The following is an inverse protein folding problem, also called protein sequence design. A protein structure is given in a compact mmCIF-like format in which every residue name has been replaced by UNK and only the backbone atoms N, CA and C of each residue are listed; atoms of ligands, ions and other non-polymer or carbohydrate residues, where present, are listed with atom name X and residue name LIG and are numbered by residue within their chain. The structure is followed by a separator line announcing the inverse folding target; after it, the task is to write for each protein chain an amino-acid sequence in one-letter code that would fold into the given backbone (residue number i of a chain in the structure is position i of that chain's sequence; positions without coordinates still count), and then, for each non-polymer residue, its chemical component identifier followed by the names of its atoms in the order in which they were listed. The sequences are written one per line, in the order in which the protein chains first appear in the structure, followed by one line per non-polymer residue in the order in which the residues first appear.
data_IF_408474214241
#
_entry.id   IF_408474214241
#
_cell.length_a   1.000
_cell.length_b   1.000
_cell.length_c   1.000
_cell.angle_alpha   90.00
_cell.angle_beta   90.00
_cell.angle_gamma   90.00
#
_symmetry.space_group_name_H-M   'P 1'
#
loop_
_entity.id
_entity.type
_entity.pdbx_description
1 polymer ?
#
# COMPACT_ATOMS: atom_id res chain seq x y z
N UNK A 1 1.85 -25.20 -12.20
CA UNK A 1 1.48 -23.94 -11.18
C UNK A 1 2.50 -23.83 -9.97
N UNK A 2 3.49 -23.00 -10.26
CA UNK A 2 4.36 -23.30 -9.02
C UNK A 2 3.76 -22.10 -7.77
N UNK A 3 3.27 -23.33 -6.49
CA UNK A 3 2.45 -22.70 -5.79
C UNK A 3 3.78 -21.82 -4.75
N UNK A 4 3.65 -21.07 -4.41
CA UNK A 4 4.95 -20.03 -3.87
C UNK A 4 4.76 -20.45 -2.05
N UNK A 5 5.25 -21.64 -1.53
CA UNK A 5 5.69 -21.65 -0.09
C UNK A 5 6.08 -20.22 0.61
N UNK A 6 5.56 -19.92 1.02
CA UNK A 6 5.04 -18.45 2.09
C UNK A 6 5.89 -18.89 2.88
N UNK A 7 7.17 -18.97 2.89
CA UNK A 7 7.91 -19.34 4.69
C UNK A 7 7.64 -17.94 5.46
N UNK A 8 7.88 -17.31 5.03
CA UNK A 8 8.32 -15.82 5.96
C UNK A 8 7.26 -14.91 5.97
N UNK A 9 6.20 -14.99 5.66
CA UNK A 9 5.39 -13.79 5.94
C UNK A 9 4.72 -13.42 7.35
N UNK A 10 5.36 -11.97 7.90
CA UNK A 10 4.70 -11.60 8.94
C UNK A 10 3.57 -10.99 9.32
N UNK A 11 2.68 -10.21 8.54
CA UNK A 11 1.53 -9.57 8.29
C UNK A 11 1.28 -9.11 7.27
N UNK A 12 0.18 -9.74 6.85
CA UNK A 12 -0.53 -8.52 5.96
C UNK A 12 -1.76 -7.82 6.57
N UNK A 13 -1.83 -6.49 5.69
CA UNK A 13 -3.04 -5.52 5.31
C UNK A 13 -3.75 -5.77 4.22
N UNK A 14 -4.80 -5.55 4.53
CA UNK A 14 -6.18 -5.34 3.03
C UNK A 14 -5.98 -3.83 3.58
N UNK A 15 -5.86 -3.61 1.78
CA UNK A 15 -6.64 -1.74 2.47
C UNK A 15 -8.20 -1.65 2.32
N UNK A 16 -9.36 -2.08 3.17
CA UNK A 16 -10.41 -1.51 2.62
C UNK A 16 -11.48 -0.20 3.17
N UNK A 17 -12.42 -0.10 2.61
CA UNK A 17 -12.92 0.78 2.73
C UNK A 17 -13.40 0.50 4.13
N UNK A 18 -13.69 2.23 5.04
CA UNK A 18 -13.99 1.97 6.35
C UNK A 18 -15.44 2.19 6.63
N UNK A 19 -16.28 2.44 5.61
CA UNK A 19 -17.80 2.96 5.57
C UNK A 19 -18.56 1.12 4.83
N UNK A 20 -17.92 0.68 4.08
CA UNK A 20 -18.31 -0.34 3.28
C UNK A 20 -17.86 -1.82 3.38
N UNK A 21 -16.42 -1.46 4.04
CA UNK A 21 -15.84 -2.66 3.94
C UNK A 21 -15.10 -3.53 2.63
N UNK A 22 -15.76 -2.98 1.77
CA UNK A 22 -14.84 -3.82 0.32
C UNK A 22 -13.35 -3.06 0.08
N UNK A 23 -12.87 -3.99 -0.25
CA UNK A 23 -11.15 -4.04 -0.76
C UNK A 23 -10.94 -3.26 -1.26
N UNK A 24 -10.24 -2.16 -1.31
CA UNK A 24 -9.80 -1.32 -2.22
C UNK A 24 -8.93 -1.52 -3.52
N UNK A 25 -8.58 -2.86 -3.58
CA UNK A 25 -7.96 -3.55 -4.64
C UNK A 25 -6.48 -3.48 -4.47
N UNK A 26 -6.21 -3.24 -3.19
CA UNK A 26 -4.54 -3.48 -2.55
C UNK A 26 -4.43 -3.76 -1.32
N UNK A 27 -2.99 -4.58 -0.73
CA UNK A 27 -2.41 -4.76 0.31
C UNK A 27 -0.77 -4.70 0.81
N UNK A 28 -1.18 -4.51 1.72
CA UNK A 28 0.67 -4.89 2.22
C UNK A 28 0.91 -5.64 2.83
N UNK A 29 1.76 -5.98 2.53
CA UNK A 29 2.50 -7.29 2.84
C UNK A 29 4.04 -7.11 3.19
N UNK A 30 4.21 -7.22 4.76
CA UNK A 30 5.23 -7.18 5.06
C UNK A 30 6.31 -8.98 5.58
N UNK A 31 7.35 -8.63 5.38
CA UNK A 31 7.65 -10.63 5.31
C UNK A 31 9.02 -10.39 6.59
N UNK A 32 9.40 -11.68 6.82
CA UNK A 32 9.95 -11.64 8.37
C UNK A 32 11.45 -11.58 7.61
N UNK A 33 12.12 -11.88 6.15
CA UNK A 33 13.41 -11.83 6.03
C UNK A 33 13.22 -11.28 4.69
N UNK A 34 14.21 -10.28 4.72
CA UNK A 34 14.75 -9.35 3.15
C UNK A 34 14.70 -10.15 1.94
N UNK A 35 15.70 -11.52 2.23
CA UNK A 35 15.36 -12.13 0.81
C UNK A 35 14.18 -12.96 0.26
N UNK A 36 13.06 -12.78 0.91
CA UNK A 36 11.81 -12.72 0.48
C UNK A 36 10.78 -11.86 -0.55
N UNK A 37 11.22 -10.53 0.04
CA UNK A 37 11.70 -8.92 -0.98
C UNK A 37 11.76 -8.99 -2.46
N UNK A 38 12.82 -9.42 -3.20
CA UNK A 38 12.93 -9.72 -4.16
C UNK A 38 12.34 -11.11 -4.73
N UNK A 39 12.18 -12.26 -4.46
CA UNK A 39 11.06 -13.22 -4.56
C UNK A 39 9.71 -12.65 -4.53
N UNK A 40 9.00 -12.00 -4.21
CA UNK A 40 7.85 -11.31 -3.95
C UNK A 40 7.67 -9.94 -5.62
N UNK A 41 8.42 -9.36 -5.27
CA UNK A 41 8.92 -8.50 -6.64
C UNK A 41 8.63 -9.12 -8.04
N UNK A 42 9.66 -10.40 -8.28
CA UNK A 42 8.87 -10.99 -8.99
C UNK A 42 7.15 -11.67 -9.78
N UNK A 43 6.60 -11.65 -8.98
CA UNK A 43 5.66 -11.88 -9.07
C UNK A 43 5.07 -10.40 -10.02
N UNK A 44 5.48 -9.47 -9.74
CA UNK A 44 5.02 -8.32 -10.47
C UNK A 44 4.10 -8.82 -11.90
N UNK A 45 3.40 -8.29 -12.39
CA UNK A 45 3.09 -8.94 -13.87
C UNK A 45 2.10 -10.17 -14.15
N UNK A 46 2.17 -10.91 -12.95
CA UNK A 46 1.79 -12.59 -12.97
C UNK A 46 0.50 -12.35 -13.19
N UNK A 47 -0.45 -13.38 -13.09
CA UNK A 47 -2.11 -13.06 -13.43
C UNK A 47 -2.85 -13.68 -12.31
N UNK A 48 -3.21 -13.33 -11.52
CA UNK A 48 -4.25 -14.09 -10.78
C UNK A 48 -5.64 -13.89 -10.94
N UNK A 49 -6.75 -14.58 -10.50
CA UNK A 49 -7.79 -14.23 -10.98
C UNK A 49 -8.40 -13.56 -11.68
N UNK A 50 -7.87 -13.97 -12.67
CA UNK A 50 -8.31 -13.17 -14.39
C UNK A 50 -7.61 -11.68 -14.39
N UNK A 51 -6.71 -11.62 -13.50
CA UNK A 51 -6.29 -9.92 -13.49
C UNK A 51 -4.60 -9.80 -13.30
N UNK A 52 -3.71 -8.92 -13.41
CA UNK A 52 -2.39 -8.96 -13.50
C UNK A 52 -2.08 -8.34 -12.34
N UNK A 53 -1.04 -8.76 -11.54
CA UNK A 53 -0.99 -8.41 -10.21
C UNK A 53 -0.03 -7.43 -10.45
N UNK A 54 0.20 -6.16 -9.62
CA UNK A 54 0.98 -5.16 -9.40
C UNK A 54 1.78 -5.19 -8.12
N UNK A 55 3.17 -5.67 -8.02
CA UNK A 55 4.30 -5.71 -7.27
C UNK A 55 4.86 -4.33 -6.89
N UNK A 56 5.09 -3.88 -5.63
CA UNK A 56 6.22 -2.56 -5.64
C UNK A 56 6.45 -2.89 -4.18
N UNK A 57 7.87 -2.04 -4.22
CA UNK A 57 8.29 -1.92 -3.16
C UNK A 57 8.03 -0.46 -2.43
N UNK A 58 7.32 -1.05 -1.19
CA UNK A 58 6.64 -0.23 0.17
C UNK A 58 7.54 1.26 -0.24
N UNK A 59 7.23 2.64 -0.22
CA UNK A 59 7.52 3.84 -0.41
C UNK A 59 6.97 4.33 0.53
N UNK A 60 7.81 4.88 1.90
CA UNK A 60 7.59 5.09 3.05
C UNK A 60 7.36 6.53 2.82
N UNK A 61 6.07 7.13 2.78
CA UNK A 61 5.25 8.94 2.73
C UNK A 61 5.99 8.73 4.39
N UNK A 62 6.66 9.88 4.15
CA UNK A 62 7.95 10.44 5.23
C UNK A 62 6.55 11.25 5.99
N UNK A 63 6.47 11.12 7.35
CA UNK A 63 5.35 12.10 7.95
C UNK A 63 5.73 13.27 7.89
N UNK A 64 6.80 13.66 7.26
CA UNK A 64 7.02 15.52 6.77
C UNK A 64 5.83 15.60 5.68
N UNK A 65 5.38 14.51 4.50
CA UNK A 65 5.39 14.77 3.20
C UNK A 65 3.73 14.60 3.57
N UNK A 66 2.93 14.55 4.55
CA UNK A 66 2.03 14.16 5.10
C UNK A 66 1.36 15.74 6.40
N UNK A 67 2.21 15.88 6.66
CA UNK A 67 2.03 17.29 8.02
C UNK A 67 2.01 18.33 6.96
N UNK A 68 2.73 18.58 5.57
CA UNK A 68 3.16 19.74 5.11
C UNK A 68 1.79 20.05 3.96
N UNK A 69 1.19 18.36 3.69
CA UNK A 69 -0.33 18.97 2.54
C UNK A 69 -1.45 19.09 3.18
N UNK A 70 -1.49 18.65 5.02
CA UNK A 70 -2.54 19.30 6.18
C UNK A 70 -1.92 20.26 6.33
N UNK A 71 -0.75 21.15 6.38
CA UNK A 71 -0.76 22.35 6.97
C UNK A 71 -1.33 23.58 5.38
N UNK A 72 -0.76 23.01 3.86
CA UNK A 72 -1.22 23.76 3.18
C UNK A 72 -2.77 23.73 3.17
N UNK A 73 -3.67 22.81 3.60
CA UNK A 73 -5.27 22.43 3.16
C UNK A 73 -5.38 23.30 4.13
N UNK A 74 -4.82 23.33 5.80
CA UNK A 74 -5.93 24.17 6.87
C UNK A 74 -5.42 25.87 6.48
N UNK A 75 -4.22 26.35 5.91
CA UNK A 75 -3.76 27.73 5.51
C UNK A 75 -5.32 28.02 4.40
N UNK A 76 -5.77 27.57 3.43
CA UNK A 76 -6.50 27.53 2.30
C UNK A 76 -7.60 27.97 2.48
N UNK A 77 -8.16 26.68 3.99
CA UNK A 77 -9.75 26.71 4.04
C UNK A 77 -9.51 28.20 4.84
N UNK A 78 -8.25 28.22 5.98
CA UNK A 78 -8.57 29.75 6.32
C UNK A 78 -8.56 30.73 5.76
N UNK A 79 -7.94 30.93 4.68
CA UNK A 79 -8.06 32.50 3.85
C UNK A 79 -9.49 32.34 3.51
N UNK A 80 -9.98 31.22 2.66
CA UNK A 80 -11.79 31.09 2.29
C UNK A 80 -12.87 31.48 3.67
N UNK A 81 -12.27 31.37 4.76
CA UNK A 81 -13.22 31.66 5.68
C UNK A 81 -12.61 33.29 6.04
N UNK A 82 -12.17 33.76 6.17
CA UNK A 82 -12.14 35.62 6.37
C UNK A 82 -12.39 36.09 5.15
N UNK A 83 -12.63 36.12 4.41
CA UNK A 83 -12.86 36.67 2.81
C UNK A 83 -14.57 36.47 2.79
#
# INVERSE_FOLDING_TARGET
MKGFQSKNVSFVRIVRDPKTDNSKGFAFVAFKENAAIPLALQLDGSIFKSRPLRVKRVQSKTRSHQHSLRNIAKQRTDHMLRT
#
